data_IF_022322575230
#
_entry.id   IF_022322575230
#
_cell.length_a   1.000
_cell.length_b   1.000
_cell.length_c   1.000
_cell.angle_alpha   90.00
_cell.angle_beta   90.00
_cell.angle_gamma   90.00
#
_symmetry.space_group_name_H-M   'P 1'
#
loop_
_entity.id
_entity.type
_entity.pdbx_description
1 polymer ?
#
# COMPACT_ATOMS: atom_id res chain seq x y z
N UNK A 1 2.56 3.32 -29.16
CA UNK A 1 1.16 3.56 -28.20
C UNK A 1 1.88 2.92 -26.67
N UNK A 2 1.76 3.85 -25.77
CA UNK A 2 1.78 2.85 -24.43
C UNK A 2 0.67 2.61 -24.39
N UNK A 3 0.98 1.08 -23.34
CA UNK A 3 -0.76 0.41 -22.96
C UNK A 3 -1.19 1.13 -22.24
N UNK A 4 -2.79 1.14 -22.49
CA UNK A 4 -3.15 1.52 -21.81
C UNK A 4 -3.39 0.37 -19.79
N UNK A 5 -2.85 1.56 -18.97
CA UNK A 5 -2.44 1.68 -17.76
C UNK A 5 -3.49 0.73 -16.81
N UNK A 6 -5.10 1.13 -16.89
CA UNK A 6 -6.31 0.09 -17.17
C UNK A 6 -6.21 -1.09 -17.21
N UNK A 7 -5.48 -1.54 -18.26
CA UNK A 7 -5.18 -2.90 -18.59
C UNK A 7 -5.16 -4.03 -17.33
N UNK A 8 -4.05 -3.15 -16.53
CA UNK A 8 -3.35 -3.89 -15.44
C UNK A 8 -4.77 -4.30 -14.42
N UNK A 9 -5.69 -3.72 -14.28
CA UNK A 9 -6.74 -4.66 -13.55
C UNK A 9 -6.92 -5.93 -13.89
N UNK A 10 -6.99 -5.81 -15.29
CA UNK A 10 -7.62 -7.72 -16.18
C UNK A 10 -6.76 -8.22 -16.22
N UNK A 11 -5.15 -8.15 -16.15
CA UNK A 11 -3.82 -8.44 -16.66
C UNK A 11 -3.99 -9.67 -16.04
N UNK A 12 -3.69 -11.12 -16.62
CA UNK A 12 -3.29 -12.02 -15.58
C UNK A 12 -1.87 -11.85 -15.15
N UNK A 13 -1.25 -12.23 -13.69
CA UNK A 13 -0.09 -12.39 -13.10
C UNK A 13 0.01 -14.00 -13.30
N UNK A 14 1.11 -14.33 -13.53
CA UNK A 14 1.91 -15.82 -12.69
C UNK A 14 1.64 -16.06 -11.32
N UNK A 15 0.91 -17.54 -10.84
CA UNK A 15 0.26 -17.57 -9.83
C UNK A 15 1.62 -17.51 -8.92
N UNK A 16 1.44 -17.40 -7.36
CA UNK A 16 2.05 -17.35 -6.01
C UNK A 16 3.07 -18.40 -6.42
N UNK A 17 4.05 -18.85 -5.44
CA UNK A 17 4.81 -19.87 -5.62
C UNK A 17 4.65 -20.47 -4.03
N UNK A 18 3.65 -19.47 -3.40
CA UNK A 18 3.43 -20.14 -2.00
C UNK A 18 2.49 -19.02 -1.69
N UNK A 19 1.11 -19.85 -0.70
CA UNK A 19 0.63 -18.83 -0.15
C UNK A 19 0.48 -19.70 1.32
N UNK A 20 0.62 -18.66 2.19
CA UNK A 20 0.68 -18.96 3.65
C UNK A 20 -0.62 -18.20 4.44
N UNK A 21 -1.44 -18.31 5.41
CA UNK A 21 -2.09 -17.81 6.24
C UNK A 21 -1.74 -17.09 7.74
N UNK A 22 -2.24 -16.32 7.69
CA UNK A 22 -1.97 -15.44 8.92
C UNK A 22 -2.74 -15.42 10.32
N UNK A 23 -4.05 -15.83 9.62
CA UNK A 23 -5.02 -15.78 10.73
C UNK A 23 -6.13 -17.22 10.35
N UNK A 24 -7.41 -17.19 10.94
CA UNK A 24 -8.08 -18.57 11.03
C UNK A 24 -9.29 -17.99 10.40
N UNK A 25 -9.59 -16.64 9.33
CA UNK A 25 -10.12 -16.18 8.62
C UNK A 25 -9.79 -16.76 7.16
N UNK A 26 -10.80 -17.17 6.09
CA UNK A 26 -10.28 -17.42 4.66
C UNK A 26 -9.10 -16.42 3.84
N UNK A 27 -10.03 -15.31 4.48
CA UNK A 27 -9.07 -14.08 3.70
C UNK A 27 -8.14 -13.39 4.79
N UNK A 28 -7.72 -14.01 5.43
CA UNK A 28 -6.20 -13.55 6.05
C UNK A 28 -5.26 -14.79 5.65
N UNK A 29 -5.07 -14.30 4.71
CA UNK A 29 -3.88 -15.06 4.17
C UNK A 29 -2.76 -14.15 2.81
N UNK A 30 -2.09 -14.93 2.82
CA UNK A 30 -0.80 -13.85 1.72
C UNK A 30 -0.29 -14.95 0.28
N UNK A 31 -0.08 -14.17 -0.29
CA UNK A 31 0.51 -14.92 -1.56
C UNK A 31 2.10 -14.35 -1.79
N UNK A 32 2.78 -15.44 -1.64
CA UNK A 32 4.32 -15.30 -1.45
C UNK A 32 5.34 -15.22 -2.91
N UNK A 33 5.95 -14.60 -3.01
CA UNK A 33 6.61 -14.42 -4.44
C UNK A 33 7.87 -14.81 -4.20
N UNK A 34 8.95 -15.57 -4.71
CA UNK A 34 10.30 -15.59 -4.98
C UNK A 34 10.84 -14.60 -6.00
N UNK A 35 11.92 -13.94 -5.03
CA UNK A 35 12.77 -12.83 -5.85
C UNK A 35 13.67 -13.75 -7.03
N UNK A 36 13.71 -12.86 -8.23
CA UNK A 36 14.55 -13.72 -9.35
C UNK A 36 15.88 -13.29 -8.90
N UNK A 37 16.78 -14.71 -9.10
CA UNK A 37 18.56 -14.46 -8.74
C UNK A 37 18.87 -15.31 -7.37
N UNK A 38 20.14 -15.71 -7.37
CA UNK A 38 20.65 -16.08 -6.75
C UNK A 38 21.43 -14.95 -5.19
N UNK A 39 20.82 -14.12 -5.10
CA UNK A 39 20.93 -12.94 -4.25
C UNK A 39 20.82 -13.64 -2.86
N UNK A 40 22.01 -12.54 -2.13
CA UNK A 40 21.84 -12.34 -0.54
C UNK A 40 19.79 -12.52 0.06
N UNK A 41 19.69 -13.00 0.76
CA UNK A 41 18.32 -12.72 1.61
C UNK A 41 17.89 -11.00 1.31
N UNK A 42 16.81 -10.67 0.91
CA UNK A 42 16.21 -9.17 1.33
C UNK A 42 15.36 -8.83 2.21
N UNK A 43 15.02 -7.88 2.40
CA UNK A 43 13.60 -7.30 2.90
C UNK A 43 12.62 -7.67 2.33
N UNK A 44 11.50 -8.46 3.26
CA UNK A 44 10.00 -8.61 2.33
C UNK A 44 9.45 -6.92 1.90
N UNK A 45 8.99 -7.49 0.82
CA UNK A 45 8.15 -6.58 0.51
C UNK A 45 6.93 -6.84 0.99
N UNK A 46 5.96 -6.47 1.41
CA UNK A 46 4.58 -6.51 1.49
C UNK A 46 3.77 -5.75 0.94
N UNK A 47 2.40 -6.05 -0.24
CA UNK A 47 2.03 -5.60 -0.79
C UNK A 47 0.34 -5.71 -0.63
N UNK A 48 -0.23 -4.13 -0.40
CA UNK A 48 -1.26 -4.34 0.31
C UNK A 48 -2.27 -3.72 -0.75
N UNK A 49 -3.53 -4.34 -1.52
CA UNK A 49 -3.98 -3.76 -2.32
C UNK A 49 -5.33 -3.07 -2.30
N UNK A 50 -5.62 -2.10 -3.14
CA UNK A 50 -6.69 -1.20 -3.26
C UNK A 50 -8.23 -1.69 -3.31
N UNK A 51 -8.81 -0.78 -4.30
CA UNK A 51 -10.42 -1.25 -4.54
C UNK A 51 -11.62 -0.80 -3.25
N UNK A 52 -10.99 0.26 -2.69
CA UNK A 52 -11.68 1.00 -1.50
C UNK A 52 -12.44 0.39 -0.55
N UNK A 53 -11.65 -0.82 -0.21
CA UNK A 53 -12.08 -2.08 0.73
C UNK A 53 -13.44 -2.82 0.28
N UNK A 54 -14.14 -2.99 -0.61
CA UNK A 54 -14.84 -3.57 -1.57
C UNK A 54 -14.43 -4.90 -1.87
N UNK A 55 -15.65 -5.94 -1.34
CA UNK A 55 -15.29 -7.20 -1.65
C UNK A 55 -14.41 -7.49 -3.24
N UNK A 56 -15.23 -7.03 -4.17
CA UNK A 56 -15.11 -6.75 -5.76
C UNK A 56 -13.43 -7.25 -6.00
N UNK A 57 -12.61 -6.08 -5.11
CA UNK A 57 -11.15 -6.43 -5.44
C UNK A 57 -10.17 -7.48 -4.24
N UNK A 58 -9.44 -8.34 -4.73
CA UNK A 58 -8.90 -8.80 -3.65
C UNK A 58 -7.28 -8.69 -4.33
N UNK A 59 -6.70 -9.57 -3.18
CA UNK A 59 -4.57 -8.93 -3.61
C UNK A 59 -4.50 -9.68 -4.94
N UNK A 60 -4.98 -10.46 -5.92
CA UNK A 60 -4.72 -10.50 -7.41
C UNK A 60 -5.13 -9.15 -8.16
N UNK A 61 -5.69 -8.60 -8.12
CA UNK A 61 -5.39 -7.08 -8.14
C UNK A 61 -4.06 -6.42 -8.62
N UNK A 62 -3.21 -6.52 -7.77
CA UNK A 62 -1.79 -6.25 -7.67
C UNK A 62 -1.16 -7.29 -8.23
N UNK A 63 -1.50 -8.06 -8.65
CA UNK A 63 -0.52 -9.75 -9.46
C UNK A 63 0.74 -8.90 -10.46
N UNK A 64 0.22 -8.39 -11.11
CA UNK A 64 1.04 -7.62 -12.19
C UNK A 64 2.34 -6.96 -11.67
N UNK A 65 1.80 -6.08 -10.44
CA UNK A 65 3.40 -5.35 -9.59
C UNK A 65 3.74 -6.16 -8.98
N UNK A 66 3.27 -7.09 -8.28
CA UNK A 66 4.04 -8.27 -7.36
C UNK A 66 4.93 -9.04 -8.07
N UNK A 67 4.62 -9.59 -9.30
CA UNK A 67 5.41 -10.42 -9.94
C UNK A 67 6.40 -9.26 -10.67
N UNK A 68 6.19 -8.34 -10.80
CA UNK A 68 7.39 -7.35 -11.42
C UNK A 68 8.02 -6.86 -10.42
N UNK A 69 7.96 -6.47 -9.07
CA UNK A 69 9.08 -6.78 -7.92
C UNK A 69 9.78 -7.84 -7.55
N UNK A 70 8.63 -8.82 -7.86
CA UNK A 70 9.17 -10.08 -7.89
C UNK A 70 10.76 -10.56 -8.27
N UNK A 71 10.54 -10.01 -10.02
CA UNK A 71 11.38 -9.96 -11.27
C UNK A 71 12.38 -9.30 -10.55
N UNK A 72 12.39 -7.86 -10.37
CA UNK A 72 13.60 -7.30 -9.91
C UNK A 72 14.33 -7.63 -8.26
N UNK A 73 14.43 -9.45 -8.39
CA UNK A 73 14.95 -9.34 -6.87
C UNK A 73 14.45 -9.43 -5.67
N UNK A 74 13.27 -9.01 -5.73
CA UNK A 74 12.40 -8.78 -4.05
C UNK A 74 11.51 -9.94 -3.99
N UNK A 75 12.30 -10.66 -2.32
CA UNK A 75 10.77 -11.61 -2.11
C UNK A 75 9.81 -10.47 -1.49
N UNK A 76 8.23 -11.23 -2.37
CA UNK A 76 6.92 -10.08 -2.07
C UNK A 76 6.23 -10.91 -1.52
N UNK A 77 5.11 -10.15 -0.85
CA UNK A 77 3.85 -10.99 0.10
C UNK A 77 2.71 -9.97 -0.17
N UNK A 78 1.89 -10.26 -1.25
CA UNK A 78 0.60 -9.47 -1.26
C UNK A 78 -0.69 -10.73 -0.47
N UNK A 79 -0.86 -9.52 0.08
CA UNK A 79 -1.41 -9.76 1.90
C UNK A 79 -3.18 -9.57 1.25
N UNK A 80 -3.77 -10.30 1.38
CA UNK A 80 -5.25 -10.56 1.54
C UNK A 80 -5.83 -10.16 2.89
N UNK A 81 -7.20 -9.11 3.26
CA UNK A 81 -7.76 -9.21 4.72
C UNK A 81 -9.10 -9.35 3.96
N UNK A 82 -10.17 -8.75 5.32
CA UNK A 82 -11.65 -8.69 5.03
C UNK A 82 -12.24 -7.75 4.48
N UNK A 83 -12.69 -7.55 3.41
CA UNK A 83 -13.39 -6.64 2.82
C UNK A 83 -14.84 -6.38 3.05
N UNK A 84 -15.25 -4.85 3.32
CA UNK A 84 -16.80 -4.42 3.04
C UNK A 84 -17.56 -5.34 2.14
N UNK A 85 -18.50 -5.58 2.77
CA UNK A 85 -19.79 -5.91 1.54
C UNK A 85 -19.74 -8.00 2.01
N UNK A 86 -18.70 -8.08 2.55
CA UNK A 86 -18.39 -9.82 3.35
C UNK A 86 -18.71 -9.52 4.70
N UNK A 87 -19.09 -10.72 5.33
CA UNK A 87 -19.16 -10.93 6.50
C UNK A 87 -17.81 -10.77 7.48
N UNK A 88 -18.57 -10.01 8.73
CA UNK A 88 -16.97 -9.46 9.06
C UNK A 88 -16.43 -8.72 8.78
N UNK A 89 -16.16 -7.93 7.32
CA UNK A 89 -15.83 -6.35 6.50
C UNK A 89 -16.03 -5.89 7.33
N UNK A 90 -15.09 -4.72 7.03
CA UNK A 90 -15.01 -2.89 7.70
C UNK A 90 -14.83 -3.08 8.93
N UNK A 91 -14.67 -1.94 9.76
CA UNK A 91 -14.20 -1.92 10.75
C UNK A 91 -15.02 -2.63 12.10
N UNK A 92 -13.56 -3.13 12.72
CA UNK A 92 -12.52 -3.36 13.21
C UNK A 92 -11.60 -3.95 11.69
N UNK A 93 -12.16 -4.88 11.68
CA UNK A 93 -11.53 -6.29 10.98
C UNK A 93 -10.87 -5.69 9.59
N UNK A 94 -11.33 -5.39 9.43
CA UNK A 94 -9.96 -5.42 7.60
C UNK A 94 -9.17 -4.30 7.87
N UNK A 95 -8.94 -3.50 9.19
CA UNK A 95 -8.13 -2.72 9.46
C UNK A 95 -7.01 -3.85 10.15
N UNK A 96 -7.55 -4.25 11.45
CA UNK A 96 -6.73 -5.26 12.53
C UNK A 96 -6.17 -6.30 11.58
N UNK A 97 -7.12 -6.71 10.44
CA UNK A 97 -6.03 -7.81 9.22
C UNK A 97 -5.27 -8.05 8.67
N UNK A 98 -5.06 -6.29 8.53
CA UNK A 98 -3.51 -6.09 7.55
C UNK A 98 -2.43 -5.65 8.40
N UNK A 99 -2.90 -5.30 9.95
CA UNK A 99 -1.97 -5.53 10.75
C UNK A 99 -1.54 -6.35 11.29
N UNK A 100 -2.21 -7.48 11.69
CA UNK A 100 -1.68 -8.68 11.45
C UNK A 100 -1.00 -9.64 10.85
N UNK A 101 -1.03 -9.38 9.56
CA UNK A 101 -1.02 -10.05 8.00
C UNK A 101 0.52 -9.09 8.00
N UNK A 102 0.83 -8.07 8.14
CA UNK A 102 2.16 -7.32 8.02
C UNK A 102 2.85 -7.72 9.05
N UNK A 103 2.30 -7.49 10.39
CA UNK A 103 3.70 -8.21 11.79
C UNK A 103 4.00 -9.81 11.76
N UNK A 104 3.48 -10.61 10.72
CA UNK A 104 3.11 -11.63 10.92
C UNK A 104 3.90 -12.14 9.51
N UNK A 105 3.65 -11.27 8.45
CA UNK A 105 4.35 -12.09 7.41
C UNK A 105 6.05 -12.53 6.61
N UNK A 106 6.83 -11.10 7.91
CA UNK A 106 8.29 -11.83 7.81
C UNK A 106 8.84 -13.42 8.30
N UNK A 107 8.35 -13.60 9.08
CA UNK A 107 8.27 -14.69 9.83
C UNK A 107 8.10 -15.90 8.75
N UNK A 108 6.34 -15.54 8.27
CA UNK A 108 5.51 -16.81 7.57
C UNK A 108 6.31 -16.91 6.41
N UNK A 109 7.15 -15.76 5.36
CA UNK A 109 7.80 -15.80 4.45
C UNK A 109 9.26 -16.43 4.77
N UNK A 110 10.24 -15.80 5.68
CA UNK A 110 10.93 -16.69 6.04
C UNK A 110 11.16 -18.10 6.04
N UNK A 111 10.29 -18.39 6.52
CA UNK A 111 9.34 -20.31 6.60
C UNK A 111 9.03 -20.40 5.72
N UNK A 112 8.35 -20.06 4.43
CA UNK A 112 7.91 -20.49 3.42
C UNK A 112 9.25 -20.27 2.09
N UNK A 113 9.65 -19.76 2.38
CA UNK A 113 10.98 -18.97 1.52
C UNK A 113 12.24 -19.32 2.28
N UNK A 114 12.83 -20.13 2.38
CA UNK A 114 14.14 -20.21 3.11
C UNK A 114 15.48 -19.72 2.59
N UNK A 115 16.40 -18.85 3.33
CA UNK A 115 17.23 -18.14 2.88
C UNK A 115 17.20 -16.89 1.59
N UNK A 116 15.90 -17.11 1.42
CA UNK A 116 15.49 -15.41 0.60
C UNK A 116 14.86 -14.23 1.26
N UNK A 117 14.55 -14.44 2.30
CA UNK A 117 13.40 -12.97 3.07
C UNK A 117 14.82 -13.00 4.19
N UNK A 118 15.23 -11.58 4.45
CA UNK A 118 15.91 -11.13 5.93
C UNK A 118 15.11 -11.11 6.83
N UNK A 119 15.56 -10.72 8.01
CA UNK A 119 15.36 -10.60 9.48
C UNK A 119 15.69 -9.46 9.49
N UNK A 120 14.33 -8.79 9.02
CA UNK A 120 13.77 -7.00 9.43
C UNK A 120 12.51 -6.68 9.27
N UNK A 121 12.27 -5.84 9.48
CA UNK A 121 10.65 -5.16 9.12
C UNK A 121 10.46 -4.87 7.68
N UNK A 122 9.25 -5.48 7.48
CA UNK A 122 8.85 -5.63 5.94
C UNK A 122 8.78 -3.85 5.05
N UNK A 123 9.12 -3.59 4.15
CA UNK A 123 8.63 -2.61 3.37
C UNK A 123 7.08 -2.51 2.97
N UNK A 124 6.26 -1.91 2.83
CA UNK A 124 4.74 -1.74 2.86
C UNK A 124 4.26 -1.10 1.73
N UNK A 125 4.07 -1.39 0.70
CA UNK A 125 3.62 -0.99 -1.00
C UNK A 125 1.97 -1.14 -0.81
N UNK A 126 1.60 0.21 -0.44
CA UNK A 126 0.27 0.33 -0.52
C UNK A 126 -0.39 0.69 -1.43
N UNK A 127 -1.45 0.51 -2.49
CA UNK A 127 -2.21 1.25 -3.43
C UNK A 127 -3.43 1.58 -3.14
N UNK A 128 -4.00 2.84 -3.15
CA UNK A 128 -5.00 3.43 -2.92
C UNK A 128 -5.51 3.43 -1.27
N UNK A 129 -6.59 2.85 -1.33
CA UNK A 129 -7.05 2.24 0.05
C UNK A 129 -6.35 0.96 0.60
N UNK A 130 -5.22 0.51 -0.06
CA UNK A 130 -4.54 -0.72 0.12
C UNK A 130 -3.22 0.78 1.00
N UNK A 131 -3.11 1.96 0.24
CA UNK A 131 -1.93 3.02 0.82
C UNK A 131 -2.56 3.96 1.89
N UNK A 132 -4.10 3.78 2.33
CA UNK A 132 -4.79 4.07 3.38
C UNK A 132 -4.57 2.98 4.60
N UNK A 133 -4.33 1.62 4.17
CA UNK A 133 -3.94 0.83 5.00
C UNK A 133 -2.37 0.84 5.64
N UNK A 134 -1.81 1.03 4.82
CA UNK A 134 -0.34 0.87 5.01
C UNK A 134 0.32 1.90 5.77
N UNK A 135 -0.55 2.93 5.93
CA UNK A 135 -0.04 4.26 7.05
C UNK A 135 -0.91 3.69 8.20
N UNK A 136 -1.95 3.06 8.21
CA UNK A 136 -2.70 2.89 9.52
C UNK A 136 -1.37 1.70 10.20
N UNK A 137 -1.07 0.95 9.59
CA UNK A 137 -0.33 -0.42 10.03
C UNK A 137 1.29 0.79 10.52
N UNK A 138 1.59 1.77 9.98
CA UNK A 138 2.74 2.41 10.51
C UNK A 138 2.12 2.93 11.53
N UNK A 139 1.42 3.76 11.52
CA UNK A 139 1.12 4.30 12.72
C UNK A 139 0.90 3.36 14.03
N UNK A 140 0.23 2.50 14.12
CA UNK A 140 -0.44 1.33 15.02
C UNK A 140 0.68 0.20 15.33
N UNK A 141 1.40 0.36 14.66
CA UNK A 141 2.72 -0.68 14.66
C UNK A 141 3.80 -0.31 14.08
N UNK A 142 4.76 0.82 14.46
CA UNK A 142 5.81 1.46 13.91
C UNK A 142 7.15 0.83 13.73
N UNK A 143 7.55 -0.67 14.80
CA UNK A 143 8.11 -1.37 14.66
C UNK A 143 8.50 -2.57 13.64
N UNK A 144 6.69 -2.67 13.13
CA UNK A 144 6.59 -3.83 12.48
C UNK A 144 6.44 -3.70 10.78
N UNK A 145 7.21 -2.10 10.88
CA UNK A 145 6.83 -1.50 9.66
C UNK A 145 8.95 -1.02 9.26
N UNK A 146 8.90 -1.25 7.73
CA UNK A 146 10.56 -0.26 7.71
C UNK A 146 10.58 0.43 6.85
N UNK A 147 9.55 0.35 6.32
CA UNK A 147 9.09 1.89 5.65
C UNK A 147 7.94 1.88 4.83
N UNK A 148 7.11 2.86 4.25
CA UNK A 148 6.24 2.64 3.45
C UNK A 148 6.12 3.28 2.08
N UNK A 149 6.14 3.07 1.11
CA UNK A 149 5.63 3.18 -0.08
C UNK A 149 4.15 3.04 -0.36
N UNK A 150 3.77 4.72 -0.37
CA UNK A 150 1.91 4.49 -0.31
C UNK A 150 1.71 5.44 -2.04
N UNK A 151 0.94 4.80 -2.43
CA UNK A 151 1.29 5.23 -3.82
C UNK A 151 -0.86 5.24 -3.99
N UNK A 152 -0.71 6.24 -4.74
CA UNK A 152 -2.27 7.41 -4.45
C UNK A 152 -2.79 6.92 -3.48
N UNK A 153 -2.55 7.02 -2.21
CA UNK A 153 -3.32 6.32 -1.10
C UNK A 153 -4.37 7.54 -0.48
N UNK A 154 -5.21 7.33 -0.02
CA UNK A 154 -6.63 7.49 0.95
C UNK A 154 -6.26 7.61 1.93
N UNK A 155 -5.10 9.16 1.99
CA UNK A 155 -4.59 9.60 3.74
C UNK A 155 -5.13 10.36 4.24
N UNK A 156 -6.69 10.74 3.93
CA UNK A 156 -7.78 11.44 5.08
C UNK A 156 -9.13 10.99 4.75
N UNK A 157 -9.85 10.36 5.66
CA UNK A 157 -11.01 9.64 5.51
C UNK A 157 -12.18 10.57 5.65
N UNK A 158 -11.83 11.44 6.62
CA UNK A 158 -13.24 12.37 6.36
C UNK A 158 -13.21 13.41 5.31
N UNK A 159 -12.40 13.53 4.49
CA UNK A 159 -12.11 14.51 3.19
C UNK A 159 -12.38 13.24 2.07
N UNK A 160 -12.77 11.71 2.28
CA UNK A 160 -12.60 11.02 1.12
C UNK A 160 -14.19 10.96 1.62
N UNK A 161 -14.74 10.80 2.92
CA UNK A 161 -16.19 10.97 3.06
C UNK A 161 -17.33 11.98 2.85
N UNK A 162 -16.40 13.15 2.65
CA UNK A 162 -16.97 14.22 2.52
C UNK A 162 -17.34 14.63 0.59
N UNK A 163 -15.87 14.02 0.39
CA UNK A 163 -16.38 13.73 -1.12
C UNK A 163 -16.87 12.64 -2.09
N UNK A 164 -17.83 12.03 -1.14
CA UNK A 164 -18.56 10.86 -1.69
C UNK A 164 -17.36 9.72 -2.56
N UNK A 165 -16.10 9.43 -2.11
CA UNK A 165 -15.17 8.75 -2.99
C UNK A 165 -16.16 7.35 -3.48
N UNK A 166 -16.04 6.94 -4.42
CA UNK A 166 -16.88 5.48 -4.70
C UNK A 166 -17.92 5.32 -4.27
N UNK A 167 -18.84 6.27 -3.96
CA UNK A 167 -20.45 5.99 -3.45
C UNK A 167 -20.38 5.45 -2.00
N UNK A 168 -19.86 5.95 -0.97
CA UNK A 168 -20.11 5.86 0.33
C UNK A 168 -18.79 4.84 0.82
N UNK A 169 -17.97 4.36 0.00
CA UNK A 169 -16.31 3.57 0.30
C UNK A 169 -16.40 3.90 2.32
N UNK A 170 -15.96 5.00 2.44
CA UNK A 170 -15.47 5.24 3.76
C UNK A 170 -16.83 4.86 5.28
N UNK A 171 -17.83 5.25 4.41
CA UNK A 171 -19.01 5.03 5.36
C UNK A 171 -19.34 3.41 5.45
N UNK A 172 -18.99 2.54 4.62
CA UNK A 172 -18.98 1.40 4.67
C UNK A 172 -17.82 0.71 5.47
N UNK A 173 -16.54 1.15 5.04
CA UNK A 173 -15.66 0.37 5.99
C UNK A 173 -15.45 1.12 7.63
N UNK A 174 -16.05 2.32 8.03
CA UNK A 174 -16.05 2.76 9.26
C UNK A 174 -17.42 2.75 9.95
N UNK A 175 -18.85 1.96 9.16
CA UNK A 175 -19.76 2.11 9.68
C UNK A 175 -20.86 3.50 9.92
N UNK A 176 -20.23 4.30 9.39
CA UNK A 176 -20.95 5.88 9.74
C UNK A 176 -20.04 6.73 8.97
N UNK A 177 -20.26 8.15 9.01
CA UNK A 177 -19.70 9.45 8.73
C UNK A 177 -18.77 9.84 10.15
N UNK A 178 -18.06 10.73 9.88
CA UNK A 178 -17.08 11.69 10.87
C UNK A 178 -18.22 11.94 12.07
N UNK A 179 -19.46 12.49 12.09
CA UNK A 179 -20.01 12.79 13.28
C UNK A 179 -20.59 11.65 14.16
N UNK A 180 -20.79 10.24 12.99
CA UNK A 180 -21.70 9.32 13.79
C UNK A 180 -20.63 8.63 14.74
N UNK A 181 -19.45 8.57 13.86
CA UNK A 181 -18.50 8.03 14.52
C UNK A 181 -17.19 8.37 14.84
N UNK A 182 -16.74 9.23 15.39
CA UNK A 182 -15.72 10.14 15.32
C UNK A 182 -14.48 9.37 16.36
N UNK A 183 -14.70 8.38 17.28
CA UNK A 183 -13.63 7.99 17.78
C UNK A 183 -13.07 6.54 16.33
N UNK A 184 -13.91 6.45 15.61
CA UNK A 184 -13.40 5.57 14.59
C UNK A 184 -12.78 6.13 13.51
N UNK A 185 -12.89 7.37 12.86
CA UNK A 185 -12.05 8.41 12.57
C UNK A 185 -10.71 8.62 13.05
N UNK A 186 -10.77 9.22 14.49
CA UNK A 186 -9.79 8.96 15.17
C UNK A 186 -8.97 8.41 15.03
N UNK A 187 -8.86 6.89 15.26
CA UNK A 187 -8.23 5.65 15.24
C UNK A 187 -7.92 5.27 14.09
N UNK A 188 -8.50 5.97 13.08
CA UNK A 188 -7.68 4.88 11.70
C UNK A 188 -7.87 6.02 10.30
N UNK A 189 -8.17 7.42 10.61
CA UNK A 189 -7.68 7.98 9.45
C UNK A 189 -6.47 8.75 9.46
N UNK A 190 -5.42 8.57 8.67
CA UNK A 190 -4.02 8.86 8.57
C UNK A 190 -3.86 9.95 8.99
N UNK A 191 -4.82 11.16 8.06
CA UNK A 191 -4.59 12.73 8.28
C UNK A 191 -4.61 13.03 10.18
N UNK A 192 -5.39 12.10 10.98
CA UNK A 192 -5.86 12.16 12.61
C UNK A 192 -4.73 11.32 13.27
N UNK A 193 -3.46 10.25 12.62
CA UNK A 193 -2.78 9.65 12.92
C UNK A 193 -1.39 10.39 12.99
N UNK A 194 -1.13 11.41 12.89
CA UNK A 194 0.03 12.45 12.65
C UNK A 194 0.65 12.71 13.89
N UNK A 195 2.10 12.58 14.35
CA UNK A 195 3.05 12.10 13.55
C UNK A 195 3.40 10.78 13.28
N UNK A 196 3.87 10.38 12.02
CA UNK A 196 3.78 8.99 11.74
C UNK A 196 5.40 8.94 11.73
N UNK A 197 5.96 7.90 12.41
CA UNK A 197 7.87 7.99 12.83
C UNK A 197 8.44 6.98 11.10
N UNK A 198 7.46 6.60 10.74
CA UNK A 198 8.21 5.75 9.84
C UNK A 198 7.98 6.66 8.68
N UNK A 199 9.67 6.03 7.63
CA UNK A 199 9.64 6.69 6.38
C UNK A 199 8.64 6.25 5.64
N UNK A 200 8.02 7.48 5.08
CA UNK A 200 7.18 7.46 4.11
C UNK A 200 7.18 8.07 2.51
N UNK A 201 6.97 7.26 1.50
CA UNK A 201 7.11 7.94 0.58
C UNK A 201 5.62 7.85 -0.20
N UNK A 202 5.21 9.08 -0.42
CA UNK A 202 4.01 8.68 -1.55
C UNK A 202 4.26 8.94 -2.85
N UNK A 203 3.55 8.58 -4.12
CA UNK A 203 3.59 8.33 -5.26
C UNK A 203 2.37 8.67 -5.46
N UNK A 204 2.16 9.96 -6.44
CA UNK A 204 0.57 10.27 -6.58
C UNK A 204 0.79 11.32 -8.05
N UNK A 205 -0.17 10.21 -9.14
CA UNK A 205 -0.65 10.74 -10.46
C UNK A 205 -1.45 12.25 -10.79
N UNK A 206 -0.77 13.05 -11.33
CA UNK A 206 -1.57 14.58 -11.47
C UNK A 206 -2.99 14.23 -12.11
N UNK A 207 -2.98 12.91 -12.80
CA UNK A 207 -4.53 12.53 -13.93
C UNK A 207 -5.34 11.80 -12.90
N UNK A 208 -5.11 11.38 -11.66
CA UNK A 208 -5.73 10.65 -10.90
C UNK A 208 -7.86 11.43 -10.56
N UNK A 209 -8.31 10.87 -11.33
CA UNK A 209 -9.95 10.44 -11.01
C UNK A 209 -10.42 9.91 -10.04
N UNK A 210 -9.85 8.84 -9.69
CA UNK A 210 -10.30 7.69 -8.42
C UNK A 210 -9.76 8.89 -6.79
N UNK A 211 -8.57 8.99 -7.01
CA UNK A 211 -8.53 10.00 -5.05
C UNK A 211 -7.60 10.97 -5.97
N UNK A 212 -8.28 12.35 -5.44
CA UNK A 212 -7.52 13.57 -5.42
C UNK A 212 -6.10 13.65 -4.91
N UNK A 213 -5.56 14.07 -5.86
CA UNK A 213 -4.12 14.43 -5.90
C UNK A 213 -4.29 15.23 -4.19
N UNK A 214 -5.02 16.28 -4.46
CA UNK A 214 -5.11 17.40 -2.63
C UNK A 214 -5.09 16.32 -1.67
N UNK A 215 -5.75 15.41 -1.68
CA UNK A 215 -5.66 14.23 -0.20
C UNK A 215 -4.26 14.02 0.11
N UNK A 216 -3.70 13.60 -1.05
CA UNK A 216 -1.85 13.33 -0.68
C UNK A 216 -1.17 14.89 -0.26
N UNK A 217 -1.17 15.69 -1.16
CA UNK A 217 -0.42 16.87 -0.89
C UNK A 217 -0.87 17.35 0.77
N UNK A 218 -2.48 17.63 1.17
CA UNK A 218 -2.63 18.15 2.51
C UNK A 218 -1.98 17.00 3.37
N UNK A 219 -2.31 15.79 3.22
CA UNK A 219 -1.82 14.51 4.38
C UNK A 219 0.00 15.62 4.70
N UNK A 220 0.44 14.86 3.54
CA UNK A 220 2.17 15.46 2.97
C UNK A 220 2.52 16.59 4.22
N UNK A 221 1.86 17.81 3.68
CA UNK A 221 1.99 19.23 4.14
C UNK A 221 1.40 18.96 5.82
N UNK A 222 0.72 18.34 6.27
CA UNK A 222 0.49 18.27 7.70
C UNK A 222 1.25 17.31 8.31
N UNK A 223 1.48 15.77 8.02
CA UNK A 223 2.43 15.06 8.24
C UNK A 223 4.14 15.60 8.52
N UNK A 224 4.58 16.57 7.50
CA UNK A 224 5.64 17.40 7.87
C UNK A 224 5.79 18.30 8.71
N UNK A 225 4.95 18.76 9.24
CA UNK A 225 4.64 20.03 9.93
C UNK A 225 4.75 19.25 11.38
N UNK A 226 3.96 17.98 11.39
CA UNK A 226 4.49 17.31 12.95
C UNK A 226 5.36 16.39 12.92
N UNK A 227 6.58 16.25 11.96
CA UNK A 227 7.45 15.96 12.34
C UNK A 227 7.56 15.03 11.42
N UNK A 228 7.01 13.97 10.93
CA UNK A 228 6.80 12.75 10.11
C UNK A 228 7.54 13.03 9.19
N UNK A 229 8.69 11.94 8.77
CA UNK A 229 9.60 11.99 7.75
C UNK A 229 8.66 11.51 6.05
N UNK A 230 7.88 12.47 5.49
CA UNK A 230 7.19 12.35 4.58
C UNK A 230 7.74 12.62 3.20
N UNK A 231 7.49 12.09 2.17
CA UNK A 231 7.65 12.66 1.00
C UNK A 231 6.98 12.22 -0.17
N UNK A 232 6.44 13.60 -1.02
CA UNK A 232 5.31 13.31 -1.84
C UNK A 232 6.37 13.41 -3.23
N UNK A 233 5.68 12.33 -4.59
CA UNK A 233 6.43 12.59 -5.44
C UNK A 233 5.02 12.84 -6.78
N UNK A 234 4.85 13.96 -7.46
CA UNK A 234 3.69 13.99 -8.08
C UNK A 234 4.52 13.45 -9.99
N UNK A 235 3.58 12.95 -10.28
CA UNK A 235 3.64 12.38 -11.61
C UNK A 235 2.96 13.15 -12.94
N UNK A 236 3.01 14.19 -13.37
CA UNK A 236 2.19 14.93 -14.05
C UNK A 236 1.48 14.27 -15.14
N UNK A 237 1.69 13.06 -15.82
CA UNK A 237 1.06 12.19 -16.73
C UNK A 237 0.50 11.07 -16.68
N UNK A 238 0.41 10.33 -15.02
CA UNK A 238 0.19 9.94 -14.32
C UNK A 238 -1.38 9.56 -14.13
N UNK A 239 -2.25 8.46 -14.66
CA UNK A 239 -3.49 8.10 -13.26
C UNK A 239 -3.28 7.39 -12.16
N UNK A 240 -4.52 7.35 -11.83
CA UNK A 240 -4.62 5.68 -10.54
C UNK A 240 -3.96 4.75 -10.98
N UNK A 241 -4.07 4.16 -11.85
CA UNK A 241 -3.39 2.58 -11.92
C UNK A 241 -2.09 2.22 -12.80
N UNK A 242 -1.71 3.85 -13.28
CA UNK A 242 -0.20 3.57 -14.00
C UNK A 242 1.07 3.16 -13.24
N UNK A 243 0.38 3.81 -11.52
CA UNK A 243 1.53 3.28 -10.39
C UNK A 243 1.74 1.91 -9.56
N UNK A 244 0.57 1.21 -10.05
CA UNK A 244 0.58 -0.51 -10.13
C UNK A 244 1.01 -1.39 -11.30
N UNK A 245 1.09 -0.64 -12.67
CA UNK A 245 1.17 -1.07 -14.09
C UNK A 245 2.83 -1.39 -13.89
N UNK A 246 3.07 -2.34 -14.35
CA UNK A 246 5.01 -2.84 -14.57
C UNK A 246 5.40 -1.57 -15.98
N UNK A 247 4.42 -1.60 -17.10
CA UNK A 247 4.77 -1.49 -17.90
C UNK A 247 4.28 -0.27 -18.74
N UNK A 248 4.16 0.71 -17.40
CA UNK A 248 3.78 2.18 -17.46
C UNK A 248 5.22 3.12 -17.35
N UNK A 249 5.06 4.37 -17.69
CA UNK A 249 5.91 5.51 -18.17
C UNK A 249 5.85 5.59 -16.45
N UNK A 250 5.08 5.35 -15.43
CA UNK A 250 5.11 5.57 -13.81
C UNK A 250 6.18 4.82 -13.60
N UNK A 251 6.24 3.42 -13.87
CA UNK A 251 6.95 2.49 -13.34
C UNK A 251 8.32 2.13 -12.61
N UNK A 252 9.49 3.29 -13.63
CA UNK A 252 10.81 2.83 -13.20
C UNK A 252 10.35 4.44 -12.01
N UNK A 253 9.39 5.22 -11.77
CA UNK A 253 9.80 6.01 -10.01
C UNK A 253 9.03 5.26 -9.37
N UNK A 254 7.99 4.71 -9.45
CA UNK A 254 7.70 3.37 -8.19
C UNK A 254 8.58 2.60 -8.11
N UNK A 255 9.84 1.97 -9.00
CA UNK A 255 10.69 1.52 -8.36
C UNK A 255 11.82 2.19 -8.03
N UNK A 256 12.26 3.45 -8.32
CA UNK A 256 12.93 4.09 -7.23
C UNK A 256 12.61 4.62 -6.52
N UNK A 257 11.89 4.76 -5.72
CA UNK A 257 11.00 5.27 -4.43
C UNK A 257 11.24 4.15 -4.09
N UNK A 258 10.89 2.96 -3.67
CA UNK A 258 11.27 1.72 -3.51
C UNK A 258 12.51 1.50 -3.26
N UNK A 259 13.49 1.50 -4.15
CA UNK A 259 14.73 1.35 -3.77
C UNK A 259 15.48 2.18 -2.23
N UNK A 260 14.67 3.31 -2.58
CA UNK A 260 15.04 4.82 -1.77
C UNK A 260 14.60 4.60 -0.24
N UNK A 261 13.72 3.70 0.05
CA UNK A 261 13.56 2.84 1.25
C UNK A 261 14.20 1.93 2.19
N UNK A 262 15.44 0.92 1.14
CA UNK A 262 15.98 -0.11 1.69
C UNK A 262 17.55 0.71 2.13
N UNK A 263 17.97 1.65 1.60
CA UNK A 263 18.88 1.88 1.19
C UNK A 263 19.39 3.44 2.65
N UNK A 264 18.84 3.57 3.32
CA UNK A 264 18.30 4.78 3.98
C UNK A 264 19.36 6.35 3.72
N UNK A 265 18.89 6.41 2.57
CA UNK A 265 19.42 7.77 1.90
C UNK A 265 18.70 8.79 2.03
N UNK A 266 18.86 10.11 2.13
CA UNK A 266 18.56 11.24 2.13
C UNK A 266 17.54 11.35 0.54
N UNK A 267 16.00 11.56 1.11
CA UNK A 267 14.79 11.50 0.36
C UNK A 267 15.33 12.24 -1.50
N UNK A 268 14.86 11.59 -2.34
CA UNK A 268 14.51 11.59 -3.81
C UNK A 268 14.21 13.49 -3.72
N UNK A 269 15.37 14.09 -4.02
CA UNK A 269 14.83 15.80 -3.95
C UNK A 269 13.74 15.77 -4.81
N UNK A 270 12.29 16.27 -4.85
CA UNK A 270 11.11 16.43 -5.76
C UNK A 270 11.82 17.71 -6.61
N UNK A 271 13.12 17.85 -6.58
CA UNK A 271 13.32 19.26 -7.76
C UNK A 271 14.34 18.68 -8.60
N UNK A 272 14.43 17.56 -9.00
CA UNK A 272 15.42 17.08 -9.83
C UNK A 272 14.77 16.35 -11.39
N UNK A 273 14.41 17.85 -12.19
CA UNK A 273 14.23 17.45 -13.47
C UNK A 273 15.39 16.62 -14.34
N UNK A 274 14.91 15.67 -15.02
CA UNK A 274 15.80 14.79 -15.57
C UNK A 274 16.54 15.61 -16.82
N UNK A 275 17.80 14.54 -16.74
CA UNK A 275 18.35 14.94 -18.07
C UNK A 275 18.47 13.71 -18.74
#
# INVERSE_FOLDING_TARGET
MPADPRAVLTRPAPPPDATVAYGDHPDQCADLRRPAGDGPPRRLVVVVHGGFWRAEYDRTHTGPMAAALAALGHPVAQVEYRRTGQPGGGWPHTLTDVLAGVTALPGLAAAALPGLVASAPPIVVGHSAGGHLALYVAAHAPAAVGGVLALAPVADLAEAYRLDLDGGAVAALLGGGPSDVPDRYAATDPSSLVPIQTRTVVIHGALDQQVPLAISRSWVSAARAAGSPATLIELPECEHFGLIAPDSAAWPRVVAALRSLHDDLPGIDAASPSR
#
